data_IF_649902706721
#
_entry.id   IF_649902706721
#
_cell.length_a   1.000
_cell.length_b   1.000
_cell.length_c   1.000
_cell.angle_alpha   90.00
_cell.angle_beta   90.00
_cell.angle_gamma   90.00
#
_symmetry.space_group_name_H-M   'P 1'
#
loop_
_entity.id
_entity.type
_entity.pdbx_description
1 polymer ?
#
# COMPACT_ATOMS: atom_id res chain seq x y z
N UNK A 1 61.99 -10.34 22.37
CA UNK A 1 61.34 -8.97 21.49
C UNK A 1 59.87 -9.34 22.12
N UNK A 2 59.54 -8.15 22.94
CA UNK A 2 57.97 -8.37 23.27
C UNK A 2 57.42 -7.05 22.64
N UNK A 3 56.48 -7.55 21.85
CA UNK A 3 55.49 -6.72 21.00
C UNK A 3 54.42 -6.43 22.19
N UNK A 4 54.78 -4.53 22.60
CA UNK A 4 53.57 -4.22 23.22
C UNK A 4 52.41 -3.93 22.22
N UNK A 5 51.35 -4.18 23.00
CA UNK A 5 49.75 -4.43 22.57
C UNK A 5 49.47 -2.79 22.62
N UNK A 6 48.93 -2.16 21.96
CA UNK A 6 48.36 -0.71 22.07
C UNK A 6 47.16 -1.07 21.77
N UNK A 7 45.96 -0.22 23.09
CA UNK A 7 44.98 -0.23 23.55
C UNK A 7 43.95 0.24 22.79
N UNK A 8 43.21 -0.44 22.11
CA UNK A 8 42.17 0.37 21.32
C UNK A 8 40.53 0.82 21.65
N UNK A 9 40.94 0.70 23.21
CA UNK A 9 39.47 1.45 23.64
C UNK A 9 38.86 2.42 23.86
N UNK A 10 39.52 3.68 22.54
CA UNK A 10 39.23 4.92 22.80
C UNK A 10 38.26 5.19 21.68
N UNK A 11 38.65 4.42 20.76
CA UNK A 11 38.31 4.44 19.06
C UNK A 11 36.65 3.91 19.21
N UNK A 12 36.86 3.00 19.67
CA UNK A 12 34.96 2.61 20.07
C UNK A 12 34.17 3.15 20.45
N UNK A 13 34.42 4.45 21.46
CA UNK A 13 33.33 5.56 22.24
C UNK A 13 32.94 6.32 21.42
N UNK A 14 33.82 6.97 20.52
CA UNK A 14 33.44 7.95 19.74
C UNK A 14 32.51 7.66 18.74
N UNK A 15 32.27 6.41 18.24
CA UNK A 15 31.66 5.82 16.92
C UNK A 15 29.72 5.67 17.54
N UNK A 16 29.83 6.02 19.00
CA UNK A 16 28.57 5.51 20.04
C UNK A 16 27.73 6.38 19.75
N UNK A 17 28.68 7.75 20.21
CA UNK A 17 27.93 9.28 20.37
C UNK A 17 27.11 9.90 19.42
N UNK A 18 27.51 9.34 18.22
CA UNK A 18 26.98 10.15 16.71
C UNK A 18 26.27 9.08 16.33
N UNK A 19 25.97 7.92 16.65
CA UNK A 19 24.98 7.07 16.45
C UNK A 19 23.34 7.18 17.34
N UNK A 20 23.82 7.61 18.38
CA UNK A 20 22.65 8.19 19.24
C UNK A 20 21.57 9.69 18.66
N UNK A 21 23.09 10.19 18.24
CA UNK A 21 22.16 11.93 18.07
C UNK A 21 21.53 11.93 16.48
N UNK A 22 21.86 11.09 15.71
CA UNK A 22 21.25 10.40 14.68
C UNK A 22 20.07 9.82 14.75
N UNK A 23 20.05 8.94 15.55
CA UNK A 23 18.43 7.97 15.99
C UNK A 23 17.61 9.22 16.94
N UNK A 24 17.92 9.94 17.76
CA UNK A 24 16.97 11.29 18.19
C UNK A 24 16.70 11.86 17.44
N UNK A 25 17.41 12.36 16.30
CA UNK A 25 16.93 13.60 15.37
C UNK A 25 16.08 12.69 14.32
N UNK A 26 16.30 11.33 13.80
CA UNK A 26 15.01 10.66 13.27
C UNK A 26 13.71 10.16 14.27
N UNK A 27 13.73 10.04 15.22
CA UNK A 27 12.86 9.85 16.33
C UNK A 27 12.05 11.44 16.33
N UNK A 28 12.80 12.29 16.42
CA UNK A 28 12.09 13.32 16.59
C UNK A 28 11.81 14.00 14.93
N UNK A 29 12.04 13.70 14.16
CA UNK A 29 11.53 14.13 12.66
C UNK A 29 9.77 13.24 12.41
N UNK A 30 9.95 11.98 13.19
CA UNK A 30 8.79 11.14 12.88
C UNK A 30 7.65 11.71 13.79
N UNK A 31 7.61 12.75 14.55
CA UNK A 31 6.82 13.12 15.93
C UNK A 31 5.94 14.07 15.27
N UNK A 32 7.22 15.38 14.49
CA UNK A 32 6.92 16.80 14.09
C UNK A 32 6.34 16.71 12.58
N UNK A 33 5.62 15.59 12.06
CA UNK A 33 5.75 15.99 10.44
C UNK A 33 6.24 16.01 9.68
N UNK A 34 6.61 16.15 8.62
CA UNK A 34 7.40 16.80 7.20
C UNK A 34 7.42 18.09 7.60
N UNK A 35 8.35 19.04 7.61
CA UNK A 35 8.51 20.40 6.92
C UNK A 35 8.74 20.58 5.75
N UNK A 36 8.32 21.46 5.29
CA UNK A 36 9.06 21.46 3.99
C UNK A 36 10.24 22.75 3.88
N UNK A 37 10.05 23.64 5.15
CA UNK A 37 11.45 23.96 5.60
C UNK A 37 12.53 23.18 5.47
N UNK A 38 12.52 22.16 6.37
CA UNK A 38 14.05 21.11 6.22
C UNK A 38 13.76 20.17 5.65
N UNK A 39 13.20 19.80 4.45
CA UNK A 39 12.94 19.13 3.43
C UNK A 39 12.01 19.56 2.25
N UNK A 40 12.63 20.59 1.40
CA UNK A 40 12.09 21.47 0.31
C UNK A 40 11.79 20.45 -0.85
N UNK A 41 12.60 19.55 -0.98
CA UNK A 41 12.43 18.69 -1.60
C UNK A 41 11.19 17.41 -1.80
N UNK A 42 10.82 17.56 -0.53
CA UNK A 42 9.14 17.01 -0.63
C UNK A 42 8.25 17.85 -0.86
N UNK A 43 8.05 18.77 -0.73
CA UNK A 43 6.89 19.70 -1.05
C UNK A 43 6.55 20.87 -1.82
N UNK A 44 7.92 21.16 -3.08
CA UNK A 44 7.27 21.73 -4.24
C UNK A 44 7.15 20.97 -5.37
N UNK A 45 6.51 19.97 -5.69
CA UNK A 45 6.96 19.19 -6.65
C UNK A 45 5.04 19.39 -7.61
N UNK A 46 4.48 20.21 -6.71
CA UNK A 46 3.21 20.01 -6.76
C UNK A 46 2.18 18.96 -6.86
N UNK A 47 2.37 18.29 -6.36
CA UNK A 47 1.53 17.22 -5.90
C UNK A 47 1.46 17.17 -4.26
N UNK A 48 2.76 16.73 -3.59
CA UNK A 48 2.61 16.43 -2.61
C UNK A 48 2.88 17.74 -1.70
N UNK A 49 1.96 18.07 -1.16
CA UNK A 49 1.75 19.57 -0.19
C UNK A 49 1.90 18.87 1.37
N UNK A 50 3.05 18.51 2.09
CA UNK A 50 3.37 17.81 3.09
C UNK A 50 2.97 19.24 4.40
N UNK A 51 3.03 20.26 4.00
CA UNK A 51 2.68 21.60 4.65
C UNK A 51 1.07 21.77 4.83
N UNK A 52 0.44 21.41 3.90
CA UNK A 52 -1.05 21.31 4.14
C UNK A 52 -1.20 20.44 5.77
N UNK A 53 -1.84 21.30 6.76
CA UNK A 53 -2.96 20.26 7.35
C UNK A 53 -4.10 19.82 6.74
N UNK A 54 -2.97 18.76 6.61
CA UNK A 54 -4.32 17.17 6.40
C UNK A 54 -5.16 16.95 7.74
N UNK A 55 -6.64 17.25 7.48
CA UNK A 55 -7.14 16.33 9.05
C UNK A 55 -6.77 15.16 9.28
N UNK A 56 -6.20 14.66 10.48
CA UNK A 56 -6.20 13.41 10.51
C UNK A 56 -7.63 12.78 10.54
N UNK A 57 -8.61 13.22 11.40
CA UNK A 57 -9.87 12.97 11.13
C UNK A 57 -10.69 12.52 9.87
N UNK A 58 -10.05 13.43 9.16
CA UNK A 58 -10.89 13.27 7.67
C UNK A 58 -10.09 11.79 6.65
N UNK A 59 -8.67 11.87 6.88
CA UNK A 59 -7.72 10.38 6.82
C UNK A 59 -8.46 9.51 7.08
N UNK A 60 -8.86 9.33 8.63
CA UNK A 60 -9.35 8.34 9.18
C UNK A 60 -10.69 7.68 8.60
N UNK A 61 -11.61 8.74 8.14
CA UNK A 61 -12.70 8.66 7.70
C UNK A 61 -12.71 8.19 5.89
N UNK A 62 -12.31 9.34 5.66
CA UNK A 62 -12.45 9.14 3.70
C UNK A 62 -10.95 10.20 3.26
N UNK A 63 -10.29 9.40 2.99
CA UNK A 63 -8.82 10.17 2.42
C UNK A 63 -8.79 10.70 1.17
N UNK A 64 -9.60 10.39 0.26
CA UNK A 64 -10.40 11.75 -0.83
C UNK A 64 -11.39 12.69 -0.65
N UNK A 65 -11.15 13.08 0.84
CA UNK A 65 -11.96 13.98 0.89
C UNK A 65 -11.54 15.75 0.18
N UNK A 66 -10.31 15.92 0.62
CA UNK A 66 -9.36 16.89 0.53
C UNK A 66 -9.21 17.26 -1.11
N UNK A 67 -9.57 16.09 -1.74
CA UNK A 67 -9.10 15.98 -3.31
C UNK A 67 -10.70 15.88 -4.26
N UNK A 68 -11.75 16.09 -3.60
CA UNK A 68 -13.19 15.80 -3.93
C UNK A 68 -13.70 14.20 -4.31
N UNK A 69 -12.82 13.15 -4.12
CA UNK A 69 -13.08 11.94 -4.38
C UNK A 69 -11.85 11.18 -5.36
N UNK A 70 -10.97 12.06 -5.98
CA UNK A 70 -9.74 11.80 -6.09
C UNK A 70 -8.86 11.26 -5.45
N UNK A 71 -7.86 10.82 -5.78
CA UNK A 71 -6.73 10.30 -4.91
C UNK A 71 -6.08 11.37 -4.57
N UNK A 72 -5.77 11.07 -2.78
CA UNK A 72 -5.00 12.21 -2.24
C UNK A 72 -3.41 11.50 -1.84
N UNK A 73 -2.53 12.25 -3.09
CA UNK A 73 -0.72 11.02 -2.45
C UNK A 73 -0.68 12.43 -1.17
N UNK A 74 -0.72 13.42 -0.65
CA UNK A 74 -0.73 14.00 0.55
C UNK A 74 -0.93 13.36 1.85
N UNK A 75 -1.80 12.37 1.68
CA UNK A 75 -2.18 11.09 2.62
C UNK A 75 -0.80 10.39 3.42
N UNK A 76 0.21 10.40 2.18
CA UNK A 76 1.69 9.41 1.82
C UNK A 76 2.61 10.61 3.01
N UNK A 77 2.21 12.33 3.06
CA UNK A 77 3.18 13.13 4.11
C UNK A 77 3.16 12.40 5.37
N UNK A 78 2.25 11.78 5.97
CA UNK A 78 2.18 11.18 7.59
C UNK A 78 3.75 9.42 7.50
N UNK A 79 3.79 9.29 5.98
CA UNK A 79 4.91 7.72 6.24
C UNK A 79 6.56 8.27 5.91
N UNK A 80 7.12 9.39 6.35
CA UNK A 80 8.17 9.80 5.61
C UNK A 80 9.38 9.21 4.96
N UNK A 81 9.02 7.59 5.37
CA UNK A 81 10.05 6.95 5.09
C UNK A 81 9.76 6.38 3.47
N UNK A 82 8.53 6.01 3.47
CA UNK A 82 7.59 5.67 2.42
C UNK A 82 7.74 6.71 0.99
N UNK A 83 7.04 7.95 1.63
CA UNK A 83 7.23 9.36 0.88
C UNK A 83 8.29 9.57 -0.09
N UNK A 84 9.52 9.04 0.04
CA UNK A 84 10.84 9.49 -1.09
C UNK A 84 10.60 7.75 -2.04
N UNK A 85 10.23 7.15 -2.37
CA UNK A 85 10.35 5.75 -2.48
C UNK A 85 8.79 6.30 -3.89
N UNK A 86 7.27 6.90 -3.21
CA UNK A 86 6.72 6.95 -3.95
C UNK A 86 6.45 8.19 -4.71
N UNK A 87 7.40 9.44 -3.92
CA UNK A 87 7.66 10.34 -4.98
C UNK A 87 8.94 9.85 -6.35
N UNK A 88 9.46 8.94 -6.01
CA UNK A 88 9.79 8.55 -7.11
C UNK A 88 9.41 7.90 -8.37
N UNK A 89 8.23 6.87 -7.69
CA UNK A 89 7.25 6.17 -8.69
C UNK A 89 6.73 7.74 -9.04
N UNK A 90 5.94 8.30 -8.50
CA UNK A 90 4.53 9.34 -9.17
C UNK A 90 5.62 10.51 -9.83
N UNK A 91 6.38 11.18 -8.98
CA UNK A 91 6.96 12.79 -9.62
C UNK A 91 7.94 12.08 -10.74
N UNK A 92 8.80 11.24 -10.42
CA UNK A 92 9.69 10.67 -10.96
C UNK A 92 10.42 10.12 -12.33
N UNK A 93 8.71 9.51 -12.54
CA UNK A 93 8.59 8.47 -13.18
C UNK A 93 8.98 7.68 -13.57
N UNK A 94 9.92 7.18 -11.95
CA UNK A 94 10.98 5.77 -12.45
C UNK A 94 10.34 5.12 -10.82
N UNK A 95 8.95 4.27 -10.95
CA UNK A 95 8.31 2.90 -10.54
C UNK A 95 9.46 1.91 -10.40
N UNK A 96 9.93 1.93 -10.83
CA UNK A 96 11.20 0.49 -11.07
C UNK A 96 12.34 0.88 -9.59
N UNK A 97 12.68 2.08 -9.70
CA UNK A 97 13.67 2.36 -8.64
C UNK A 97 13.04 2.51 -7.52
N UNK A 98 11.71 3.26 -7.67
CA UNK A 98 10.62 3.27 -6.53
C UNK A 98 10.64 1.88 -5.67
N UNK A 99 10.61 0.59 -6.28
CA UNK A 99 10.48 -0.77 -5.94
C UNK A 99 11.49 -0.88 -5.17
N UNK A 100 12.36 -0.55 -5.98
CA UNK A 100 14.04 -1.19 -5.02
C UNK A 100 14.11 -0.27 -3.95
N UNK A 101 13.22 0.88 -3.88
CA UNK A 101 13.69 1.51 -2.39
C UNK A 101 13.07 1.24 -1.39
N UNK A 102 11.46 0.43 -1.90
CA UNK A 102 10.51 0.13 -1.25
C UNK A 102 11.22 -1.10 -0.34
N UNK A 103 11.56 -1.86 -1.34
CA UNK A 103 11.96 -3.11 -1.23
C UNK A 103 13.47 -3.16 0.34
N UNK A 104 14.47 -2.37 -0.51
CA UNK A 104 15.53 -2.18 0.75
C UNK A 104 15.12 -1.70 1.52
N UNK A 105 14.22 -1.00 1.60
CA UNK A 105 13.50 -0.24 3.14
C UNK A 105 13.12 -1.24 4.17
N UNK A 106 12.34 -1.85 3.90
CA UNK A 106 11.68 -3.27 4.51
C UNK A 106 12.96 -4.35 4.65
N UNK A 107 13.19 -4.63 6.14
CA UNK A 107 13.99 -5.56 6.74
C UNK A 107 13.01 -5.75 8.00
N UNK A 108 12.88 -7.52 8.12
CA UNK A 108 13.02 -8.58 7.66
C UNK A 108 11.62 -7.93 6.15
N UNK A 109 11.62 -8.63 5.21
CA UNK A 109 10.40 -8.79 4.23
C UNK A 109 9.53 -9.88 4.90
N UNK A 110 8.37 -9.41 5.21
CA UNK A 110 7.35 -9.84 5.65
C UNK A 110 6.14 -10.97 4.84
N UNK A 111 5.93 -12.24 5.49
CA UNK A 111 4.83 -12.59 4.99
C UNK A 111 3.78 -11.44 3.98
N UNK A 112 3.24 -10.42 5.27
CA UNK A 112 2.22 -9.43 4.99
C UNK A 112 2.32 -8.87 3.35
N UNK A 113 3.81 -8.94 2.84
CA UNK A 113 3.82 -8.15 1.11
C UNK A 113 3.47 -8.93 0.78
N UNK A 114 3.53 -10.41 0.49
CA UNK A 114 3.30 -11.67 0.20
C UNK A 114 1.70 -11.74 -0.22
N UNK A 115 0.93 -11.04 0.88
CA UNK A 115 -0.58 -11.69 1.10
C UNK A 115 -1.29 -10.36 0.22
N UNK A 116 -0.58 -8.88 0.52
CA UNK A 116 -0.70 -8.20 0.01
C UNK A 116 -0.78 -8.13 -1.66
N UNK A 117 0.48 -8.35 -2.41
CA UNK A 117 0.57 -8.33 -3.15
C UNK A 117 -0.08 -9.61 -4.15
N UNK A 118 -0.58 -10.66 -4.10
CA UNK A 118 -1.24 -11.87 -4.32
C UNK A 118 -2.41 -11.59 -4.58
N UNK A 119 -3.03 -11.07 -3.20
CA UNK A 119 -4.38 -11.43 -2.53
C UNK A 119 -5.33 -10.05 -3.27
N UNK A 120 -4.12 -8.66 -3.86
CA UNK A 120 -4.38 -7.65 -4.92
C UNK A 120 -4.60 -7.54 -5.88
N UNK A 121 -4.24 -8.88 -6.78
CA UNK A 121 -3.95 -8.84 -8.19
C UNK A 121 -2.66 -8.51 -8.84
N UNK A 122 -2.04 -7.81 -8.01
CA UNK A 122 -0.87 -6.83 -8.26
C UNK A 122 0.33 -7.85 -9.71
N UNK A 123 0.71 -8.80 -8.80
CA UNK A 123 1.45 -9.90 -9.64
C UNK A 123 1.28 -10.61 -10.88
N UNK A 124 -0.19 -10.58 -10.88
CA UNK A 124 -0.65 -10.51 -12.18
C UNK A 124 -1.25 -9.50 -13.30
N UNK A 125 -1.18 -8.36 -12.79
CA UNK A 125 -1.62 -7.30 -13.39
C UNK A 125 -0.92 -6.74 -14.56
N UNK A 126 -1.23 -6.68 -15.94
CA UNK A 126 -0.71 -6.22 -17.17
C UNK A 126 -1.13 -4.75 -17.67
N UNK A 127 -2.08 -4.63 -16.66
CA UNK A 127 -2.71 -3.46 -17.44
C UNK A 127 -1.83 -1.89 -16.97
N UNK A 128 -0.96 -2.38 -15.77
CA UNK A 128 0.01 -1.52 -15.16
C UNK A 128 1.27 -1.35 -15.68
N UNK A 129 1.66 -0.21 -15.91
CA UNK A 129 2.97 -0.45 -16.84
C UNK A 129 3.49 1.16 -16.30
N UNK A 130 5.21 1.37 -16.55
CA UNK A 130 6.12 1.90 -15.86
C UNK A 130 5.35 3.33 -16.13
N UNK A 131 5.01 3.54 -17.45
CA UNK A 131 4.64 5.21 -17.65
C UNK A 131 3.15 5.69 -17.35
N UNK A 132 2.16 4.35 -16.58
CA UNK A 132 0.75 4.58 -15.82
C UNK A 132 1.05 6.31 -14.83
N UNK A 133 -0.08 6.70 -15.29
CA UNK A 133 -0.14 7.82 -14.56
C UNK A 133 -1.18 7.47 -13.37
N UNK A 134 -1.03 8.70 -12.37
CA UNK A 134 -2.12 8.42 -11.29
C UNK A 134 -3.48 8.58 -11.88
N UNK A 135 -4.08 9.45 -12.78
CA UNK A 135 -5.14 9.52 -12.71
C UNK A 135 -5.59 8.40 -14.45
N UNK A 136 -4.88 7.60 -14.77
CA UNK A 136 -4.91 5.76 -15.20
C UNK A 136 -5.22 4.98 -14.06
N UNK A 137 -4.36 4.97 -13.28
CA UNK A 137 -4.37 4.12 -12.09
C UNK A 137 -5.95 4.39 -11.13
N UNK A 138 -6.61 5.64 -10.88
CA UNK A 138 -7.75 5.85 -10.76
C UNK A 138 -8.81 5.24 -11.42
N UNK A 139 -9.09 5.59 -12.56
CA UNK A 139 -9.41 4.40 -13.96
C UNK A 139 -9.51 3.15 -13.76
N UNK A 140 -8.19 2.71 -13.69
CA UNK A 140 -8.27 0.87 -13.11
C UNK A 140 -8.41 0.67 -11.70
N UNK A 141 -8.49 1.72 -10.57
CA UNK A 141 -9.04 1.67 -9.38
C UNK A 141 -10.94 1.50 -9.23
N UNK A 142 -11.25 2.43 -10.32
CA UNK A 142 -12.83 2.54 -10.63
C UNK A 142 -13.20 1.08 -11.19
N UNK A 143 -12.77 0.59 -12.22
CA UNK A 143 -12.82 -0.72 -12.89
C UNK A 143 -13.04 -1.71 -11.60
N UNK A 144 -12.14 -1.90 -11.04
CA UNK A 144 -11.55 -2.93 -10.27
C UNK A 144 -12.89 -2.74 -9.07
N UNK A 145 -12.59 -2.19 -8.60
CA UNK A 145 -13.25 -1.60 -6.76
C UNK A 145 -14.16 -0.82 -6.90
N UNK A 146 -15.20 0.04 -8.20
CA UNK A 146 -16.13 0.66 -7.67
C UNK A 146 -15.63 2.33 -7.29
N UNK A 147 -16.01 3.25 -8.41
CA UNK A 147 -15.25 4.69 -7.17
C UNK A 147 -15.94 4.97 -5.81
N UNK A 148 -17.10 4.91 -5.63
CA UNK A 148 -18.09 5.10 -4.37
C UNK A 148 -17.10 4.02 -3.17
N UNK A 149 -16.68 3.24 -3.65
CA UNK A 149 -16.21 2.60 -2.65
C UNK A 149 -14.74 2.62 -2.73
N UNK A 150 -13.85 2.67 -3.11
CA UNK A 150 -12.08 3.13 -3.07
C UNK A 150 -11.96 4.76 -3.07
N UNK A 151 -13.13 5.53 -3.13
CA UNK A 151 -13.13 6.98 -2.77
C UNK A 151 -13.25 7.32 -1.34
N UNK A 152 -14.67 6.42 -0.93
CA UNK A 152 -15.23 6.61 0.50
C UNK A 152 -14.10 6.32 1.43
N UNK A 153 -13.29 5.44 1.17
CA UNK A 153 -12.15 4.76 2.12
C UNK A 153 -11.35 5.54 3.04
N UNK A 154 -11.29 5.24 4.27
CA UNK A 154 -10.06 5.99 4.94
C UNK A 154 -9.67 4.97 5.83
N UNK A 155 -8.57 5.59 6.91
CA UNK A 155 -7.68 4.30 7.31
C UNK A 155 -8.56 3.61 8.63
N UNK A 156 -9.68 4.36 9.35
CA UNK A 156 -10.52 3.24 9.87
C UNK A 156 -11.18 2.46 9.36
N UNK A 157 -11.21 1.58 8.30
CA UNK A 157 -11.64 0.71 7.51
C UNK A 157 -10.41 -0.39 7.67
N UNK A 158 -9.53 -0.15 7.72
CA UNK A 158 -8.34 -1.00 8.15
C UNK A 158 -8.46 -1.54 9.69
N UNK A 159 -8.61 -1.91 10.39
CA UNK A 159 -8.76 -1.70 11.35
C UNK A 159 -10.10 -3.21 11.88
N UNK A 160 -8.60 -4.31 12.20
CA UNK A 160 -9.18 -5.79 11.45
C UNK A 160 -8.79 -6.61 10.56
N UNK A 161 -8.92 -5.89 9.46
CA UNK A 161 -8.54 -6.10 8.45
C UNK A 161 -7.35 -6.98 7.74
N UNK A 162 -7.73 -8.24 6.97
CA UNK A 162 -6.60 -9.08 7.15
C UNK A 162 -6.05 -8.52 5.36
N UNK A 163 -4.54 -8.61 5.21
CA UNK A 163 -4.07 -8.39 3.86
C UNK A 163 -3.95 -9.61 2.76
N UNK A 164 -4.36 -10.35 3.36
CA UNK A 164 -4.73 -11.72 2.42
C UNK A 164 -6.28 -11.73 2.19
N UNK A 165 -7.15 -10.72 1.80
CA UNK A 165 -8.32 -10.45 1.62
C UNK A 165 -8.64 -10.12 -0.26
N UNK A 166 -9.11 -11.08 -1.05
CA UNK A 166 -8.75 -11.30 -2.32
C UNK A 166 -9.88 -10.14 -3.25
N UNK A 167 -9.12 -9.68 -3.85
CA UNK A 167 -9.94 -8.86 -4.82
C UNK A 167 -10.69 -7.80 -4.69
N UNK A 168 -12.15 -7.09 -4.92
CA UNK A 168 -12.55 -5.73 -4.28
C UNK A 168 -12.62 -6.01 -2.88
N UNK A 169 -12.39 -7.18 -1.97
CA UNK A 169 -12.30 -7.12 -0.44
C UNK A 169 -10.99 -6.22 -0.05
N UNK A 170 -10.15 -6.52 -0.75
CA UNK A 170 -8.57 -5.93 0.19
C UNK A 170 -8.72 -4.28 0.49
N UNK A 171 -9.07 -4.03 1.07
CA UNK A 171 -9.12 -2.60 1.49
C UNK A 171 -7.71 -2.01 1.36
N UNK A 172 -6.77 -2.92 1.84
CA UNK A 172 -5.55 -2.16 1.45
C UNK A 172 -4.72 -1.47 0.33
N UNK A 173 -5.50 -2.55 -0.99
CA UNK A 173 -5.49 -1.72 -2.30
C UNK A 173 -6.37 -0.94 -2.62
N UNK A 174 -7.84 -0.44 -1.91
CA UNK A 174 -8.45 0.33 -2.27
C UNK A 174 -7.94 1.91 -1.32
N UNK A 175 -7.32 1.35 0.03
CA UNK A 175 -6.34 2.57 0.92
C UNK A 175 -5.49 3.10 -0.49
N UNK A 176 -4.34 2.17 -1.01
CA UNK A 176 -3.58 2.85 -1.87
C UNK A 176 -3.84 3.56 -3.43
N UNK A 177 -5.30 3.17 -3.64
CA UNK A 177 -6.12 3.74 -4.75
C UNK A 177 -6.38 4.99 -3.84
N UNK A 178 -6.98 5.59 -3.00
CA UNK A 178 -7.07 6.59 -2.76
C UNK A 178 -6.21 7.63 -2.08
N UNK A 179 -4.93 7.08 -1.87
CA UNK A 179 -3.53 8.00 -1.73
C UNK A 179 -2.77 8.09 -2.66
N UNK A 180 -3.49 7.20 -4.32
CA UNK A 180 -2.93 7.10 -5.46
C UNK A 180 -1.59 6.54 -5.92
N UNK A 181 -1.11 5.91 -5.22
CA UNK A 181 -0.06 5.09 -4.93
C UNK A 181 -0.27 3.50 -5.49
N UNK A 182 -1.69 3.20 -5.60
CA UNK A 182 -1.58 1.69 -6.41
C UNK A 182 -1.27 1.08 -7.41
N UNK A 183 -0.57 2.20 -8.54
CA UNK A 183 0.15 1.62 -9.80
C UNK A 183 1.52 1.31 -9.17
N UNK A 184 1.87 2.19 -8.77
CA UNK A 184 3.53 1.94 -7.84
C UNK A 184 3.32 0.85 -6.78
N UNK A 185 2.60 0.41 -6.34
CA UNK A 185 2.43 -0.63 -5.41
C UNK A 185 2.07 -2.44 -6.44
N UNK A 186 1.87 -1.98 -7.98
CA UNK A 186 1.64 -2.85 -8.80
C UNK A 186 3.32 -3.04 -8.76
N UNK A 187 3.80 -2.28 -9.47
CA UNK A 187 5.19 -1.96 -10.11
C UNK A 187 5.88 -2.86 -8.82
N UNK A 188 5.94 -2.10 -7.37
CA UNK A 188 7.01 -2.46 -6.45
C UNK A 188 6.70 -4.07 -6.60
N UNK A 189 5.40 -4.59 -5.99
CA UNK A 189 5.02 -6.02 -6.33
C UNK A 189 5.76 -7.20 -7.20
N UNK A 190 5.20 -6.81 -8.50
CA UNK A 190 6.01 -7.34 -9.92
C UNK A 190 7.50 -7.37 -9.77
N UNK A 191 8.20 -6.25 -9.13
CA UNK A 191 9.59 -5.92 -8.96
C UNK A 191 10.08 -6.81 -8.27
N UNK A 192 9.83 -7.20 -7.00
CA UNK A 192 10.23 -7.66 -5.69
C UNK A 192 9.32 -9.01 -5.44
N UNK A 193 8.32 -8.70 -4.69
CA UNK A 193 7.49 -9.68 -3.97
C UNK A 193 7.14 -11.08 -5.03
N UNK A 194 6.74 -10.86 -6.26
CA UNK A 194 6.82 -11.78 -6.96
C UNK A 194 7.61 -12.63 -7.33
N UNK A 195 8.90 -12.18 -7.53
CA UNK A 195 9.70 -13.08 -7.47
C UNK A 195 10.76 -12.98 -6.36
N UNK A 196 10.31 -13.28 -5.23
CA UNK A 196 10.93 -13.98 -4.06
C UNK A 196 10.26 -15.35 -4.27
N UNK A 197 10.93 -16.46 -4.26
CA UNK A 197 10.51 -17.67 -3.86
C UNK A 197 9.88 -18.02 -2.56
N UNK A 198 10.02 -17.45 -1.16
CA UNK A 198 9.44 -17.41 0.10
C UNK A 198 8.31 -17.05 0.00
N UNK A 199 8.07 -15.49 -0.46
CA UNK A 199 6.83 -15.07 -0.45
C UNK A 199 5.90 -15.83 -1.69
N UNK A 200 6.00 -15.92 -2.90
CA UNK A 200 5.54 -16.71 -3.59
C UNK A 200 4.82 -17.84 -3.33
N UNK A 201 5.83 -18.92 -2.87
CA UNK A 201 5.43 -20.33 -2.48
C UNK A 201 3.88 -20.01 -0.69
N UNK A 202 4.63 -18.76 -0.38
CA UNK A 202 3.24 -18.66 1.01
C UNK A 202 2.37 -17.95 0.23
N UNK A 203 2.22 -17.31 -0.62
CA UNK A 203 1.16 -16.11 -1.16
C UNK A 203 0.27 -16.75 -2.39
N UNK A 204 0.95 -17.63 -3.21
CA UNK A 204 0.55 -17.91 -4.18
C UNK A 204 -1.08 -17.96 -4.31
N UNK A 205 -1.28 -18.77 -3.44
CA UNK A 205 -2.79 -19.43 -3.48
C UNK A 205 -3.43 -18.29 -2.81
N UNK A 206 -3.27 -17.14 -2.75
CA UNK A 206 -4.19 -15.54 -2.86
C UNK A 206 -4.78 -15.05 -4.15
N UNK A 207 -3.61 -16.02 -4.82
CA UNK A 207 -3.91 -14.98 -6.45
C UNK A 207 -4.78 -15.51 -7.64
N UNK A 208 -6.33 -16.01 -6.68
CA UNK A 208 -7.34 -16.31 -7.59
C UNK A 208 -7.62 -15.11 -8.28
N UNK A 209 -7.05 -14.60 -9.44
CA UNK A 209 -7.32 -13.76 -10.40
C UNK A 209 -7.55 -14.93 -11.50
N UNK A 210 -8.42 -15.66 -12.13
CA UNK A 210 -8.55 -16.52 -13.01
C UNK A 210 -8.60 -15.43 -14.31
N UNK A 211 -6.66 -15.92 -15.03
CA UNK A 211 -6.91 -15.66 -16.66
C UNK A 211 -7.58 -15.98 -17.47
N UNK A 212 -8.10 -14.66 -17.85
CA UNK A 212 -9.02 -14.53 -18.99
C UNK A 212 -10.46 -14.36 -18.31
N UNK A 213 -11.21 -14.47 -16.99
CA UNK A 213 -12.58 -14.35 -16.47
C UNK A 213 -12.43 -12.46 -16.28
N UNK A 214 -11.20 -11.87 -15.95
CA UNK A 214 -10.96 -10.26 -15.57
C UNK A 214 -10.34 -9.41 -16.10
N UNK A 215 -9.46 -9.66 -16.43
CA UNK A 215 -8.43 -8.37 -17.22
C UNK A 215 -8.12 -9.01 -18.65
N UNK A 216 -8.99 -7.94 -19.64
CA UNK A 216 -8.81 -7.64 -21.17
C UNK A 216 -8.92 -6.40 -21.59
N UNK A 217 -8.73 -5.07 -20.49
CA UNK A 217 -8.77 -3.89 -21.18
C UNK A 217 -10.05 -3.45 -21.08
N UNK A 218 -10.70 -4.00 -21.03
CA UNK A 218 -12.28 -2.92 -21.11
C UNK A 218 -13.45 -4.48 -20.61
N UNK A 219 -14.61 -3.82 -19.37
CA UNK A 219 -15.55 -4.63 -19.41
C UNK A 219 -16.21 -3.78 -18.30
N UNK A 220 -17.50 -3.18 -18.28
CA UNK A 220 -18.23 -2.07 -17.44
C UNK A 220 -18.97 -2.77 -15.78
N UNK A 221 -19.07 -1.61 -15.43
CA UNK A 221 -19.90 -1.93 -14.07
C UNK A 221 -21.25 -2.94 -13.81
N UNK A 222 -21.96 -3.46 -14.72
CA UNK A 222 -22.98 -3.74 -15.11
C UNK A 222 -22.91 -5.31 -14.97
N UNK A 223 -21.54 -6.29 -14.82
CA UNK A 223 -21.20 -7.43 -14.78
C UNK A 223 -21.36 -8.13 -13.47
N UNK A 224 -21.25 -7.52 -12.58
CA UNK A 224 -21.20 -7.57 -11.29
C UNK A 224 -22.38 -7.64 -10.02
N UNK A 225 -23.72 -7.34 -10.32
CA UNK A 225 -24.81 -7.62 -9.66
C UNK A 225 -25.16 -8.91 -9.26
N UNK A 226 -24.57 -10.60 -9.68
CA UNK A 226 -25.07 -11.59 -9.76
C UNK A 226 -24.05 -12.27 -8.80
N UNK A 227 -23.33 -11.61 -8.08
CA UNK A 227 -22.74 -12.33 -7.01
C UNK A 227 -22.92 -12.44 -5.46
N UNK A 228 -24.24 -12.01 -5.18
CA UNK A 228 -24.95 -12.49 -4.18
C UNK A 228 -24.77 -13.73 -3.83
N UNK A 229 -23.84 -13.66 -2.27
CA UNK A 229 -23.39 -15.15 -1.77
C UNK A 229 -24.73 -16.06 -1.90
N UNK A 230 -25.05 -17.55 -2.25
CA UNK A 230 -25.83 -18.38 -2.11
C UNK A 230 -26.47 -18.36 -0.70
N UNK A 231 -27.69 -18.27 -1.20
CA UNK A 231 -29.22 -18.23 -0.47
C UNK A 231 -29.30 -19.24 0.07
N UNK A 232 -28.63 -19.78 1.57
CA UNK A 232 -28.87 -20.76 2.30
C UNK A 232 -30.37 -20.80 2.19
N UNK A 233 -30.87 -21.94 2.12
CA UNK A 233 -32.07 -22.29 1.51
C UNK A 233 -32.56 -22.66 3.31
N UNK A 234 -33.10 -22.36 3.96
CA UNK A 234 -33.64 -22.56 5.43
C UNK A 234 -34.49 -23.80 4.85
N UNK A 235 -33.75 -24.85 5.57
CA UNK A 235 -34.35 -26.02 5.36
C UNK A 235 -35.92 -25.99 5.96
N UNK A 236 -36.78 -26.28 5.53
CA UNK A 236 -38.40 -26.09 6.33
C UNK A 236 -38.44 -27.54 6.80
N UNK A 237 -38.31 -26.99 8.40
CA UNK A 237 -38.51 -28.14 9.38
C UNK A 237 -40.63 -28.49 9.42
N UNK A 238 -40.40 -29.27 8.40
CA UNK A 238 -42.29 -29.54 8.63
C UNK A 238 -42.42 -30.20 10.19
N UNK A 239 -43.17 -28.96 10.69
CA UNK A 239 -43.70 -29.41 12.39
C UNK A 239 -44.64 -30.82 12.32
N UNK A 240 -44.77 -31.61 12.02
CA UNK A 240 -45.47 -33.12 11.93
C UNK A 240 -46.18 -32.57 13.48
N UNK A 241 -47.93 -32.53 13.32
CA UNK A 241 -48.32 -32.62 14.36
C UNK A 241 -49.19 -33.69 14.49
N UNK A 242 -49.22 -34.62 15.64
CA UNK A 242 -49.68 -35.80 16.16
C UNK A 242 -50.68 -35.26 17.31
N UNK A 243 -51.88 -35.54 16.96
CA UNK A 243 -52.68 -35.13 17.76
C UNK A 243 -53.40 -36.57 18.48
N UNK A 244 -53.57 -37.66 18.92
CA UNK A 244 -54.28 -38.07 19.66
C UNK A 244 -55.68 -37.36 19.96
#
# INVERSE_FOLDING_TARGET
MMRRLLPLAPVLALALEDSAVLVQKAVSERQQGISCRSRPEICHDGLFNCESNIDDADLQKQITRATNGHSNPNALCKEPVKLNAYKKCIIDRDPVKAAQMMWEYRFPKSDEDGQYCYAAGHCNNTGVTENTTVQEAEQMCNQVYGNDVWSGIGYEMLQGQRRSQMGRKNRWAQIACAEGKWHCDVIYCRETVCKDDRLRKNSHGLAFWTPGEHWLGVIPAASYRSMEAPVTTKKERKHRSHSK
#
